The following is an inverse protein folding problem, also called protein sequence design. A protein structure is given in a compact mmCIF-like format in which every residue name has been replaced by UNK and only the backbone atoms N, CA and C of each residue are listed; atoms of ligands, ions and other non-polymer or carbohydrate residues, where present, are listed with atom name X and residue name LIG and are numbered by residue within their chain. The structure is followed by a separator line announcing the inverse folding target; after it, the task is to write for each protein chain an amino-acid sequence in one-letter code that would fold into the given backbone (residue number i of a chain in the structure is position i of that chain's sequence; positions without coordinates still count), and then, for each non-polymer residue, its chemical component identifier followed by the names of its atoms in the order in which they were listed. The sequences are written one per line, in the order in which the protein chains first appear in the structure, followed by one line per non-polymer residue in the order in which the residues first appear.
data_IF_343402913653
#
_entry.id   IF_343402913653
#
_cell.length_a   1.000
_cell.length_b   1.000
_cell.length_c   1.000
_cell.angle_alpha   90.00
_cell.angle_beta   90.00
_cell.angle_gamma   90.00
#
_symmetry.space_group_name_H-M   'P 1'
#
loop_
_entity.id
_entity.type
_entity.pdbx_description
1 polymer ?
#
# COMPACT_ATOMS: atom_id res chain seq x y z
N UNK A 1 4.67 -7.19 -0.67
CA UNK A 1 4.62 -8.62 -1.05
C UNK A 1 3.21 -8.92 -1.72
N UNK A 2 3.41 -9.64 -2.93
CA UNK A 2 2.09 -10.55 -3.50
C UNK A 2 1.07 -11.20 -2.74
N UNK A 3 0.07 -11.76 -3.04
CA UNK A 3 -0.76 -12.23 -2.92
C UNK A 3 -0.43 -14.27 -2.53
N UNK A 4 0.24 -14.45 -3.46
CA UNK A 4 1.22 -15.78 -2.84
C UNK A 4 2.51 -15.57 -1.87
N UNK A 5 2.48 -14.71 -1.49
CA UNK A 5 3.95 -14.42 -0.53
C UNK A 5 3.50 -14.80 0.90
N UNK A 6 2.14 -15.56 0.68
CA UNK A 6 1.42 -15.71 2.50
C UNK A 6 1.10 -17.22 2.29
N UNK A 7 1.23 -17.78 3.72
CA UNK A 7 0.25 -19.20 3.70
C UNK A 7 -0.58 -19.42 4.32
N UNK A 8 -1.51 -19.95 4.41
CA UNK A 8 -2.03 -19.77 3.38
C UNK A 8 -2.35 -18.21 2.17
N UNK A 9 -2.69 -19.09 1.02
CA UNK A 9 -2.30 -17.73 -0.11
C UNK A 9 -3.77 -17.18 0.26
N UNK A 10 -3.21 -15.01 -0.19
CA UNK A 10 -4.30 -14.68 0.21
C UNK A 10 -4.48 -14.02 1.59
N UNK A 11 -4.49 -14.86 2.45
CA UNK A 11 -4.76 -14.48 3.67
C UNK A 11 -3.72 -13.60 4.64
N UNK A 12 -3.81 -12.52 5.02
CA UNK A 12 -3.34 -11.41 5.72
C UNK A 12 -4.77 -11.21 6.79
N UNK A 13 -3.99 -11.23 8.15
CA UNK A 13 -5.02 -10.87 8.95
C UNK A 13 -5.09 -9.28 9.27
N UNK A 14 -5.85 -8.57 9.15
CA UNK A 14 -5.62 -7.06 9.56
C UNK A 14 -5.98 -6.56 10.96
N UNK A 15 -5.87 -7.20 11.61
CA UNK A 15 -5.50 -7.21 13.56
C UNK A 15 -4.51 -6.74 13.83
N UNK A 16 -4.25 -5.74 14.71
CA UNK A 16 -2.84 -5.44 15.49
C UNK A 16 -2.91 -6.10 16.05
N UNK A 17 -3.53 -6.99 16.69
CA UNK A 17 -3.56 -8.18 18.04
C UNK A 17 -2.91 -9.31 17.04
N UNK A 18 -2.88 -9.61 15.62
CA UNK A 18 -2.44 -11.19 14.82
C UNK A 18 -1.01 -11.37 15.25
N UNK A 19 -0.60 -12.19 15.77
CA UNK A 19 0.54 -12.83 15.92
C UNK A 19 0.84 -13.62 14.95
N UNK A 20 0.09 -14.31 13.97
CA UNK A 20 0.49 -15.04 12.51
C UNK A 20 0.86 -14.20 11.92
N UNK A 21 0.23 -13.18 11.43
CA UNK A 21 0.53 -11.69 10.53
C UNK A 21 2.02 -11.16 10.83
N UNK A 22 2.26 -10.55 12.54
CA UNK A 22 4.00 -10.19 12.86
C UNK A 22 4.84 -11.06 12.93
N UNK A 23 4.60 -12.44 13.17
CA UNK A 23 5.41 -13.54 12.61
C UNK A 23 5.53 -13.68 11.56
N UNK A 24 5.12 -13.39 10.52
CA UNK A 24 5.56 -13.69 9.43
C UNK A 24 6.39 -12.78 8.44
N UNK A 25 5.67 -11.41 8.79
CA UNK A 25 6.39 -10.27 8.57
C UNK A 25 7.84 -10.01 9.02
N UNK A 26 8.18 -10.41 10.15
CA UNK A 26 9.10 -10.45 10.61
C UNK A 26 10.01 -11.46 10.17
N UNK A 27 9.93 -12.31 9.48
CA UNK A 27 10.47 -13.42 9.16
C UNK A 27 10.77 -13.15 8.14
N UNK A 28 10.03 -12.16 7.26
CA UNK A 28 10.48 -11.78 5.78
C UNK A 28 11.26 -10.52 6.10
N UNK A 29 10.88 -9.85 6.65
CA UNK A 29 12.18 -8.23 7.54
C UNK A 29 13.56 -8.92 7.54
N UNK A 30 13.51 -10.00 8.61
CA UNK A 30 15.37 -10.64 8.26
C UNK A 30 15.55 -11.05 6.57
N UNK A 31 14.73 -11.90 6.31
CA UNK A 31 15.34 -12.13 4.65
C UNK A 31 15.52 -10.40 3.80
N UNK A 32 15.00 -9.66 4.22
CA UNK A 32 14.76 -8.10 3.72
C UNK A 32 15.98 -7.07 4.29
N UNK A 33 16.55 -7.77 5.61
CA UNK A 33 17.50 -6.97 6.36
C UNK A 33 17.40 -5.51 5.94
N UNK A 34 18.96 -5.52 4.76
CA UNK A 34 19.55 -4.48 3.59
C UNK A 34 18.68 -3.75 3.13
N UNK A 35 17.70 -3.83 3.27
CA UNK A 35 16.33 -2.53 2.40
C UNK A 35 15.93 -1.76 3.68
N UNK A 36 16.19 -2.10 5.22
CA UNK A 36 15.63 -1.33 5.95
C UNK A 36 16.85 -0.14 6.69
N UNK A 37 15.92 0.89 6.49
CA UNK A 37 17.66 2.24 6.70
C UNK A 37 17.16 2.14 8.63
N UNK A 38 16.78 1.71 8.75
CA UNK A 38 16.87 1.73 10.53
C UNK A 38 15.97 0.64 11.34
N UNK A 39 16.24 0.25 12.66
CA UNK A 39 15.66 -0.16 13.37
C UNK A 39 14.15 0.10 13.73
N UNK A 40 12.90 0.95 13.15
CA UNK A 40 11.67 1.40 13.38
C UNK A 40 11.26 0.98 12.18
N UNK A 41 12.31 1.31 10.68
CA UNK A 41 11.44 0.93 9.49
C UNK A 41 11.47 -1.17 9.74
N UNK A 42 12.41 -1.24 10.56
CA UNK A 42 12.26 -2.75 10.49
C UNK A 42 11.38 -3.40 11.07
N UNK A 43 11.02 -2.41 12.38
CA UNK A 43 10.03 -3.11 13.45
C UNK A 43 8.45 -2.71 12.65
N UNK A 44 8.13 -1.76 12.11
CA UNK A 44 6.98 -1.10 11.40
C UNK A 44 6.71 -2.31 10.23
N UNK A 45 7.58 -2.47 9.65
CA UNK A 45 7.06 -3.90 8.84
C UNK A 45 7.24 -5.06 9.02
N UNK A 46 8.29 -5.48 10.40
CA UNK A 46 7.57 -6.50 11.28
C UNK A 46 5.91 -6.89 11.58
N UNK A 47 5.73 -5.25 11.94
CA UNK A 47 4.18 -5.44 12.85
C UNK A 47 3.17 -5.33 11.39
N UNK A 48 3.65 -4.78 10.41
CA UNK A 48 1.99 -4.48 9.29
C UNK A 48 2.53 -4.97 8.35
N UNK A 49 4.00 -5.26 7.17
CA UNK A 49 4.02 -5.83 6.35
C UNK A 49 4.13 -4.84 5.42
N UNK A 50 4.54 -3.63 5.43
CA UNK A 50 4.24 -2.53 4.36
C UNK A 50 5.78 -1.71 5.29
N UNK A 51 6.15 -0.88 4.18
CA UNK A 51 7.26 0.12 4.82
C UNK A 51 7.94 1.07 3.09
N UNK A 52 8.85 2.26 4.15
CA UNK A 52 8.87 3.53 3.66
C UNK A 52 10.69 3.34 3.21
N UNK A 53 11.33 3.79 1.47
CA UNK A 53 12.15 4.19 1.36
C UNK A 53 12.53 5.56 1.00
N UNK A 54 13.98 5.81 1.16
CA UNK A 54 14.09 7.24 0.89
C UNK A 54 15.13 6.84 -0.30
N UNK A 55 15.28 7.70 -1.55
CA UNK A 55 15.76 7.48 -2.75
C UNK A 55 16.59 8.96 -2.46
N UNK A 56 17.94 8.70 -1.98
CA UNK A 56 18.54 10.36 -1.99
C UNK A 56 19.17 10.85 -3.61
N UNK A 57 19.38 11.75 -3.52
CA UNK A 57 20.15 13.05 -4.33
C UNK A 57 21.20 13.80 -3.81
N UNK A 58 22.48 13.61 -3.51
CA UNK A 58 23.21 13.68 -2.54
C UNK A 58 23.01 13.53 -1.36
N UNK A 59 22.36 14.34 -0.24
CA UNK A 59 22.32 14.98 0.96
C UNK A 59 20.50 15.00 0.84
N UNK A 60 19.80 15.28 0.00
CA UNK A 60 18.15 15.33 -0.03
C UNK A 60 17.79 14.12 -0.60
N UNK A 61 16.71 13.81 0.00
CA UNK A 61 15.65 12.92 -0.40
C UNK A 61 15.08 13.09 -1.72
N UNK A 62 15.49 12.59 -2.35
CA UNK A 62 14.40 12.72 -3.59
C UNK A 62 13.01 12.36 -4.19
N UNK A 63 13.11 11.19 -3.68
CA UNK A 63 11.70 10.11 -3.49
C UNK A 63 11.55 9.68 -2.57
N UNK A 64 10.33 9.26 -1.88
CA UNK A 64 9.97 8.21 -0.66
C UNK A 64 9.06 7.42 -1.69
N UNK A 65 9.88 5.94 -1.58
CA UNK A 65 9.06 4.34 -2.01
C UNK A 65 8.25 4.07 -1.04
N UNK A 66 6.53 4.16 -0.66
CA UNK A 66 6.52 3.64 -0.28
C UNK A 66 6.11 2.23 -0.77
N UNK A 67 6.32 1.05 -0.23
CA UNK A 67 5.94 -0.53 -0.43
C UNK A 67 4.68 -0.76 0.50
N UNK A 68 3.46 -0.71 -0.51
CA UNK A 68 2.19 -0.98 0.29
C UNK A 68 1.92 -2.62 0.47
N UNK A 69 1.18 -3.02 1.40
CA UNK A 69 0.36 -4.34 1.81
C UNK A 69 -0.62 -3.84 1.20
N UNK A 70 -0.91 -4.39 -0.02
CA UNK A 70 -2.52 -4.56 -0.82
C UNK A 70 -3.13 -5.53 -0.52
N UNK A 71 -2.84 -6.42 0.42
CA UNK A 71 -3.49 -7.55 0.85
C UNK A 71 -4.71 -7.39 2.18
N UNK A 72 -4.22 -5.95 2.65
CA UNK A 72 -5.15 -5.74 3.09
C UNK A 72 -6.25 -4.62 3.17
N UNK A 73 -6.57 -4.58 1.60
CA UNK A 73 -7.66 -4.30 0.96
C UNK A 73 -8.65 -4.80 -0.47
N UNK A 74 -7.66 -6.50 -0.33
CA UNK A 74 -7.58 -7.81 -1.47
C UNK A 74 -9.13 -8.06 -1.12
N UNK A 75 -10.06 -8.22 -2.57
CA UNK A 75 -11.62 -8.62 -2.11
C UNK A 75 -10.98 -10.24 -1.99
N UNK A 76 -10.30 -10.76 -2.50
CA UNK A 76 -9.72 -12.34 -2.22
C UNK A 76 -9.30 -12.92 -0.72
N UNK A 77 -8.83 -11.77 0.02
CA UNK A 77 -8.44 -11.79 1.70
C UNK A 77 -9.43 -11.94 2.18
N UNK A 78 -9.95 -13.20 2.65
CA UNK A 78 -11.47 -12.97 3.34
C UNK A 78 -11.33 -12.52 4.98
N UNK A 79 -10.51 -12.21 5.34
CA UNK A 79 -9.81 -11.55 6.42
C UNK A 79 -10.38 -9.72 6.57
N UNK A 80 -9.90 -9.75 5.11
CA UNK A 80 -9.80 -8.28 4.74
C UNK A 80 -11.31 -7.28 4.80
N UNK A 81 -12.26 -8.04 4.81
CA UNK A 81 -13.46 -7.50 4.39
C UNK A 81 -13.83 -5.93 5.25
N UNK A 82 -14.38 -5.08 5.12
CA UNK A 82 -14.57 -4.15 5.80
C UNK A 82 -15.49 -3.93 6.70
N UNK A 83 -15.73 -3.95 8.31
CA UNK A 83 -16.32 -3.98 8.69
C UNK A 83 -16.91 -2.91 9.20
N UNK A 84 -16.32 -1.87 9.18
CA UNK A 84 -16.43 -0.34 9.99
C UNK A 84 -17.04 0.66 8.73
N UNK A 85 -17.33 1.74 9.03
CA UNK A 85 -17.73 2.94 8.16
C UNK A 85 -16.60 3.61 7.21
N UNK A 86 -16.54 4.34 6.23
CA UNK A 86 -15.45 4.96 5.13
C UNK A 86 -14.60 5.57 6.15
N UNK A 87 -15.12 6.09 6.83
CA UNK A 87 -14.28 7.21 7.69
C UNK A 87 -13.35 6.04 8.50
N UNK A 88 -13.64 5.25 9.08
CA UNK A 88 -13.37 4.70 10.53
C UNK A 88 -12.15 3.75 10.12
N UNK A 89 -12.50 3.06 8.36
CA UNK A 89 -12.08 2.13 7.89
C UNK A 89 -10.34 2.50 7.18
N UNK A 90 -9.22 2.17 8.44
CA UNK A 90 -8.03 2.10 8.10
C UNK A 90 -7.34 0.68 8.54
N UNK A 91 -6.95 -0.47 7.87
CA UNK A 91 -6.93 -1.92 8.29
C UNK A 91 -5.45 -1.12 8.76
N UNK A 92 -4.81 -1.55 9.60
CA UNK A 92 -3.52 -1.30 10.15
C UNK A 92 -3.07 0.22 10.36
N UNK A 93 -3.93 1.42 9.99
CA UNK A 93 -3.43 2.19 9.97
C UNK A 93 -2.50 2.63 8.73
N UNK A 94 -2.96 2.14 7.59
CA UNK A 94 -1.82 2.56 6.32
C UNK A 94 -2.36 3.49 5.60
N UNK A 95 -3.76 3.74 5.23
CA UNK A 95 -4.22 5.20 5.15
C UNK A 95 -3.25 6.30 5.17
N UNK A 96 -3.89 6.43 6.85
CA UNK A 96 -3.15 7.40 7.64
C UNK A 96 -1.27 7.54 7.47
N UNK A 97 -1.41 6.38 7.19
CA UNK A 97 0.61 6.29 7.47
C UNK A 97 0.99 6.76 6.03
N UNK A 98 0.21 6.38 4.52
CA UNK A 98 0.15 7.33 3.33
C UNK A 98 0.20 8.49 2.95
N UNK A 99 -0.74 8.98 3.98
CA UNK A 99 -1.28 10.34 4.05
C UNK A 99 -0.46 10.96 4.71
N UNK A 100 0.42 10.53 6.06
CA UNK A 100 1.67 11.35 6.63
C UNK A 100 2.96 11.71 6.06
N UNK A 101 2.84 10.35 5.26
CA UNK A 101 4.44 10.40 4.17
C UNK A 101 4.02 11.35 3.15
N UNK A 102 2.86 11.02 2.49
CA UNK A 102 2.66 12.81 1.47
C UNK A 102 2.98 14.05 2.18
N UNK A 103 1.77 14.12 3.73
CA UNK A 103 1.75 15.78 3.70
C UNK A 103 3.53 15.80 3.84
N UNK A 104 4.42 14.95 4.97
CA UNK A 104 5.80 15.09 5.05
C UNK A 104 6.31 15.26 3.50
N UNK A 105 5.94 14.89 2.35
CA UNK A 105 6.75 15.19 1.19
C UNK A 105 6.25 16.42 0.55
N UNK A 106 5.03 17.09 0.80
CA UNK A 106 4.96 18.47 0.29
C UNK A 106 5.63 19.29 1.53
N UNK A 107 5.64 18.74 2.63
CA UNK A 107 5.96 20.50 3.38
C UNK A 107 7.91 20.17 3.39
N UNK A 108 8.73 19.01 2.63
CA UNK A 108 10.15 18.96 2.59
C UNK A 108 10.10 18.58 1.12
N UNK A 109 8.92 19.70 -0.24
CA UNK A 109 9.66 19.39 -1.39
C UNK A 109 10.48 17.86 -2.23
N UNK A 110 9.66 17.06 -1.64
CA UNK A 110 10.13 15.67 -2.39
C UNK A 110 8.88 15.30 -2.77
N UNK A 111 9.20 13.89 -3.84
CA UNK A 111 7.83 13.47 -4.63
C UNK A 111 7.47 11.76 -3.84
N UNK A 112 6.76 10.78 -3.97
CA UNK A 112 6.28 10.09 -3.47
C UNK A 112 6.15 8.70 -4.48
N UNK A 113 6.68 7.68 -4.68
CA UNK A 113 6.40 6.58 -5.36
C UNK A 113 5.93 5.97 -4.34
N UNK A 114 4.13 5.44 -4.94
CA UNK A 114 4.25 3.91 -4.38
C UNK A 114 3.89 2.74 -5.39
N UNK A 115 4.44 1.33 -4.68
CA UNK A 115 4.11 0.67 -5.15
C UNK A 115 3.39 -0.62 -4.12
N UNK A 116 2.42 -1.47 -5.00
CA UNK A 116 1.56 -2.52 -4.32
C UNK A 116 1.47 -3.60 -5.60
N UNK A 117 1.44 -4.97 -4.72
CA UNK A 117 0.76 -6.10 -5.72
C UNK A 117 -0.17 -5.45 -5.97
N UNK A 118 -1.06 -5.52 -5.33
CA UNK A 118 -2.64 -5.53 -5.53
C UNK A 118 -2.91 -4.12 -6.14
N UNK A 119 -3.21 -3.84 -7.34
CA UNK A 119 -3.76 -2.61 -8.01
C UNK A 119 -5.50 -1.92 -7.49
N UNK A 120 -5.03 -0.31 -7.20
CA UNK A 120 -6.69 -0.13 -7.52
C UNK A 120 -7.46 -0.09 -8.72
N UNK A 121 -8.79 -0.03 -8.71
CA UNK A 121 -9.35 -0.11 -9.95
C UNK A 121 -9.66 -1.47 -10.74
N UNK A 122 -9.90 -1.40 -11.47
CA UNK A 122 -10.80 -2.50 -12.04
C UNK A 122 -9.37 -3.69 -13.44
N UNK A 123 -10.00 -5.10 -13.59
CA UNK A 123 -8.74 -5.81 -14.36
C UNK A 123 -9.24 -5.19 -16.03
N UNK A 124 -8.25 -5.13 -16.46
CA UNK A 124 -8.30 -5.11 -17.90
C UNK A 124 -9.32 -6.05 -18.73
N UNK A 125 -9.44 -7.40 -18.37
CA UNK A 125 -10.01 -8.09 -18.88
C UNK A 125 -11.36 -8.42 -18.65
N UNK A 126 -11.63 -7.78 -17.25
CA UNK A 126 -13.12 -7.91 -16.81
C UNK A 126 -13.51 -6.68 -16.01
N UNK A 127 -13.42 -5.16 -16.06
CA UNK A 127 -13.42 -4.34 -15.55
C UNK A 127 -15.03 -4.25 -14.82
N UNK A 128 -15.55 -4.61 -15.62
CA UNK A 128 -16.94 -4.71 -14.67
C UNK A 128 -17.39 -5.70 -13.91
N UNK A 129 -16.58 -6.87 -13.63
CA UNK A 129 -16.84 -7.91 -12.77
C UNK A 129 -15.75 -8.32 -12.24
N UNK A 130 -14.55 -7.71 -12.15
CA UNK A 130 -13.40 -7.79 -11.20
C UNK A 130 -12.83 -7.03 -10.92
N UNK A 131 -13.09 -6.64 -9.16
CA UNK A 131 -12.51 -5.57 -8.95
C UNK A 131 -11.52 -5.83 -8.12
N UNK A 132 -10.17 -5.75 -7.51
CA UNK A 132 -9.26 -6.41 -6.83
C UNK A 132 -9.23 -5.75 -5.51
N UNK A 133 -9.44 -4.64 -5.01
CA UNK A 133 -9.78 -4.08 -3.22
C UNK A 133 -11.16 -3.61 -3.31
N UNK A 134 -11.15 -4.41 -1.83
CA UNK A 134 -13.21 -4.20 -1.88
C UNK A 134 -13.31 -2.45 -2.17
N UNK A 135 -14.66 -2.01 -2.23
CA UNK A 135 -14.79 -0.84 -2.93
C UNK A 135 -14.57 0.28 -2.19
N UNK A 136 -14.76 0.48 -0.57
CA UNK A 136 -14.24 1.23 0.21
C UNK A 136 -12.96 1.44 0.35
N UNK A 137 -12.20 0.16 0.22
CA UNK A 137 -10.77 0.64 0.29
C UNK A 137 -9.98 1.19 -0.92
N UNK A 138 -10.90 0.91 -1.98
CA UNK A 138 -10.39 1.73 -3.75
C UNK A 138 -10.12 3.21 -3.41
N UNK A 139 -11.70 3.49 -2.77
CA UNK A 139 -12.01 4.60 -2.82
C UNK A 139 -11.41 5.55 -1.71
N UNK A 140 -10.92 5.27 -0.80
CA UNK A 140 -10.18 5.81 0.05
C UNK A 140 -8.44 6.21 -0.52
N UNK A 141 -8.10 4.73 -1.26
CA UNK A 141 -6.76 5.10 -1.71
C UNK A 141 -6.90 6.10 -2.85
N UNK A 142 -8.00 6.07 -3.75
CA UNK A 142 -8.05 7.01 -4.76
C UNK A 142 -8.63 8.43 -4.58
N UNK A 143 -8.86 8.28 -3.46
CA UNK A 143 -9.29 10.37 -2.57
C UNK A 143 -7.46 10.65 -2.37
N UNK A 144 -6.86 9.58 -1.32
CA UNK A 144 -5.69 10.24 -1.66
C UNK A 144 -4.65 10.40 -2.65
N UNK A 145 -4.81 9.59 -3.75
CA UNK A 145 -4.02 9.59 -4.50
C UNK A 145 -4.37 11.16 -5.75
N UNK A 146 -5.74 11.03 -5.62
CA UNK A 146 -6.11 12.90 -6.64
C UNK A 146 -5.74 13.50 -5.26
N UNK A 147 -6.04 13.62 -3.94
CA UNK A 147 -5.21 14.22 -2.95
C UNK A 147 -4.12 15.32 -2.91
N UNK A 148 -3.56 14.10 -3.15
CA UNK A 148 -2.02 14.27 -3.27
C UNK A 148 -1.07 14.24 -4.73
N UNK A 149 -1.87 14.12 -5.58
CA UNK A 149 -1.37 14.74 -6.99
C UNK A 149 -0.25 15.04 -7.33
N UNK A 150 0.01 16.27 -6.56
CA UNK A 150 0.87 17.21 -6.57
C UNK A 150 2.17 16.86 -6.28
N UNK A 151 2.34 15.66 -5.20
CA UNK A 151 3.35 15.18 -5.03
C UNK A 151 3.54 13.84 -5.17
N UNK A 152 2.71 12.88 -5.74
CA UNK A 152 2.51 11.81 -6.05
C UNK A 152 3.28 11.85 -7.11
N UNK A 153 4.54 11.27 -7.01
CA UNK A 153 5.20 10.76 -9.09
C UNK A 153 4.53 9.86 -9.84
N UNK A 154 4.07 8.80 -8.98
CA UNK A 154 3.70 7.56 -9.74
C UNK A 154 3.09 6.44 -8.87
N UNK A 155 2.34 5.28 -9.21
CA UNK A 155 1.84 3.89 -8.57
C UNK A 155 2.51 3.22 -9.75
N UNK A 156 3.10 2.50 -9.03
CA UNK A 156 3.42 0.75 -9.43
C UNK A 156 2.73 -0.50 -8.79
N UNK A 157 2.18 -0.94 -9.78
CA UNK A 157 0.89 -2.16 -9.10
C UNK A 157 1.56 -3.09 -10.01
N UNK A 158 1.15 -4.63 -9.79
CA UNK A 158 1.29 -5.52 -10.63
C UNK A 158 -0.12 -6.59 -10.16
N UNK A 159 0.08 -8.01 -10.04
CA UNK A 159 -1.21 -8.94 -9.94
C UNK A 159 -1.41 -9.55 -10.95
N UNK A 160 -1.87 -8.49 -12.40
CA UNK A 160 -2.26 -8.99 -13.25
C UNK A 160 -1.90 -9.82 -14.65
N UNK A 161 -0.50 -9.70 -14.40
CA UNK A 161 0.61 -10.34 -15.10
C UNK A 161 0.22 -9.82 -16.66
N UNK A 162 -0.24 -8.92 -16.94
CA UNK A 162 -0.06 -7.89 -17.88
C UNK A 162 0.58 -6.75 -17.96
N UNK A 163 0.85 -5.86 -19.47
CA UNK A 163 1.34 -4.93 -19.47
C UNK A 163 0.13 -3.80 -19.20
N UNK A 164 -0.13 -2.86 -18.50
CA UNK A 164 -1.12 -1.85 -18.75
C UNK A 164 -1.15 -0.65 -18.12
N UNK A 165 -1.88 0.15 -18.07
CA UNK A 165 -1.80 1.07 -17.17
C UNK A 165 -3.20 2.15 -16.79
N UNK A 166 -3.07 3.18 -15.88
CA UNK A 166 -4.28 3.42 -15.55
C UNK A 166 -4.57 5.01 -15.23
N UNK A 167 -5.01 5.74 -15.91
CA UNK A 167 -5.07 7.06 -15.46
C UNK A 167 -6.20 8.05 -14.65
N UNK A 168 -5.78 8.36 -13.50
CA UNK A 168 -6.82 8.91 -12.36
C UNK A 168 -6.70 10.47 -12.95
N UNK A 169 -8.43 10.76 -12.52
CA UNK A 169 -8.89 12.17 -13.00
C UNK A 169 -9.55 12.27 -12.19
N UNK A 170 -8.77 14.10 -11.39
CA UNK A 170 -9.85 14.62 -10.85
C UNK A 170 -11.20 15.12 -11.43
N UNK A 171 -12.38 14.78 -10.92
CA UNK A 171 -13.89 15.54 -11.62
C UNK A 171 -13.63 16.85 -11.33
N UNK A 172 -13.90 17.75 -12.15
CA UNK A 172 -14.16 19.39 -12.10
C UNK A 172 -15.25 19.31 -11.30
N UNK A 173 -16.21 18.96 -10.54
CA UNK A 173 -17.44 19.12 -10.31
C UNK A 173 -17.52 20.92 -10.17
#
# INVERSE_FOLDING_TARGET
MGNHDVSPANLVNPSEASQVRKNWCTKLANVWSRFFEDQEEFRRFSDNCFHAMRIMNGEKIQYKLLALNGLLWYTNNPESKPTQTLENYDPLGQFDWIESHFKDARTNNYKVILASHIPPGASENSPQVYKHMWPMANDKLLSLLIQYSDVLLTFLAAHQHTDSFRVIYKNDS
#
